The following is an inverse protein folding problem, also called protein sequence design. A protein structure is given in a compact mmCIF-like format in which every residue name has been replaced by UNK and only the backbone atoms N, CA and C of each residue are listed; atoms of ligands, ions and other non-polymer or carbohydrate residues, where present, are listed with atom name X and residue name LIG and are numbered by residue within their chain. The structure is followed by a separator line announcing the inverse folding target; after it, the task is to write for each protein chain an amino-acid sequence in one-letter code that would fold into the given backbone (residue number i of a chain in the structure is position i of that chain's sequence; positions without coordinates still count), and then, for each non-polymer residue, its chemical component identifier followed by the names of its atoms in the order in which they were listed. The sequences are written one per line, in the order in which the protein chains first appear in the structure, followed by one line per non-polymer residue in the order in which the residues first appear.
data_IF_835623311391
#
_entry.id   IF_835623311391
#
_cell.length_a   1.000
_cell.length_b   1.000
_cell.length_c   1.000
_cell.angle_alpha   90.00
_cell.angle_beta   90.00
_cell.angle_gamma   90.00
#
_symmetry.space_group_name_H-M   'P 1'
#
loop_
_entity.id
_entity.type
_entity.pdbx_description
1 polymer ?
#
# COMPACT_ATOMS: atom_id res chain seq x y z
N UNK A 1 13.19 -7.47 22.28
CA UNK A 1 12.41 -7.02 20.82
C UNK A 1 13.51 -7.21 19.71
N UNK A 2 12.73 -8.09 19.01
CA UNK A 2 13.58 -8.39 17.88
C UNK A 2 13.93 -7.10 16.99
N UNK A 3 15.01 -7.20 16.22
CA UNK A 3 16.05 -5.68 15.68
C UNK A 3 15.33 -6.57 14.11
N UNK A 4 15.02 -7.40 13.61
CA UNK A 4 14.20 -8.05 12.37
C UNK A 4 13.39 -7.28 12.23
N UNK A 5 13.44 -6.75 10.68
CA UNK A 5 12.09 -6.38 10.19
C UNK A 5 11.10 -7.35 9.56
N UNK A 6 10.04 -6.71 10.32
CA UNK A 6 8.72 -8.21 10.01
C UNK A 6 7.57 -7.76 10.13
N UNK A 7 6.47 -8.32 9.50
CA UNK A 7 4.54 -7.97 9.01
C UNK A 7 4.22 -8.29 10.59
N UNK A 8 3.02 -7.39 11.05
CA UNK A 8 2.39 -8.35 11.73
C UNK A 8 0.69 -8.24 11.48
N UNK A 9 0.29 -8.97 11.49
CA UNK A 9 -1.33 -9.36 10.89
C UNK A 9 -2.25 -8.93 12.38
N UNK A 10 -2.68 -7.95 12.03
CA UNK A 10 -3.29 -7.66 13.18
C UNK A 10 -5.21 -7.52 13.31
N UNK A 11 -5.79 -8.41 13.42
CA UNK A 11 -7.26 -8.58 13.02
C UNK A 11 -8.19 -7.55 13.60
N UNK A 12 -8.68 -6.57 13.02
CA UNK A 12 -9.52 -5.27 13.54
C UNK A 12 -11.32 -6.06 13.66
N UNK A 13 -11.33 -6.63 12.88
CA UNK A 13 -12.97 -6.87 12.34
C UNK A 13 -13.11 -8.15 11.96
N UNK A 14 -13.92 -9.06 11.23
CA UNK A 14 -14.14 -9.67 10.77
C UNK A 14 -13.64 -9.39 9.11
N UNK A 15 -13.35 -10.01 8.68
CA UNK A 15 -12.84 -9.89 7.19
C UNK A 15 -11.95 -8.48 7.44
N UNK A 16 -11.34 -7.94 8.32
CA UNK A 16 -10.64 -6.92 8.18
C UNK A 16 -9.38 -6.98 9.08
N UNK A 17 -8.01 -6.67 8.54
CA UNK A 17 -6.83 -6.78 9.00
C UNK A 17 -6.01 -5.93 8.79
N UNK A 18 -5.25 -5.37 9.66
CA UNK A 18 -4.48 -4.41 9.64
C UNK A 18 -2.66 -5.52 9.11
N UNK A 19 -2.51 -5.02 8.39
CA UNK A 19 -0.53 -5.34 7.98
C UNK A 19 0.21 -4.50 8.53
N UNK A 20 0.94 -4.68 9.67
CA UNK A 20 1.41 -3.11 10.56
C UNK A 20 3.23 -4.15 10.16
N UNK A 21 3.92 -3.29 8.97
CA UNK A 21 5.44 -3.22 9.34
C UNK A 21 6.23 -2.38 10.12
N UNK A 22 7.12 -3.58 10.51
CA UNK A 22 7.88 -3.05 11.51
C UNK A 22 9.08 -2.88 10.75
N UNK A 23 9.86 -2.06 11.26
CA UNK A 23 11.64 -2.16 10.86
C UNK A 23 12.07 -0.88 11.28
N UNK A 24 12.57 -1.82 12.92
CA UNK A 24 13.07 -1.34 14.43
C UNK A 24 14.60 -0.59 14.73
N UNK A 25 15.18 -0.62 13.06
CA UNK A 25 16.69 -0.32 13.02
C UNK A 25 16.52 0.85 11.99
N UNK A 26 15.48 1.17 11.49
CA UNK A 26 15.31 2.03 10.47
C UNK A 26 14.95 3.32 10.48
N UNK A 27 16.04 4.42 11.77
CA UNK A 27 16.14 5.48 12.10
C UNK A 27 15.73 6.85 10.88
N UNK A 28 15.41 6.47 10.09
CA UNK A 28 15.17 7.76 8.96
C UNK A 28 14.12 6.95 7.97
N UNK A 29 13.12 7.80 7.44
CA UNK A 29 12.05 7.24 6.58
C UNK A 29 11.42 8.63 5.87
N UNK A 30 11.90 8.85 4.32
CA UNK A 30 11.51 9.70 3.56
C UNK A 30 12.53 11.29 4.00
N UNK A 31 11.89 12.04 4.46
CA UNK A 31 12.91 13.27 5.30
C UNK A 31 12.13 13.35 6.73
N UNK A 32 12.09 12.64 7.29
CA UNK A 32 11.68 12.40 8.05
C UNK A 32 12.97 11.38 9.10
N UNK A 33 13.95 11.85 10.10
CA UNK A 33 15.14 11.56 10.34
C UNK A 33 15.11 11.69 12.06
N UNK A 34 15.55 10.86 12.27
CA UNK A 34 16.33 10.71 13.82
C UNK A 34 15.08 9.74 14.93
N UNK A 35 14.39 9.05 14.29
CA UNK A 35 13.09 8.08 14.50
C UNK A 35 13.58 6.99 15.54
N UNK A 36 13.85 7.93 16.63
CA UNK A 36 14.11 6.82 18.25
C UNK A 36 13.71 5.17 17.76
N UNK A 37 12.47 5.05 17.49
CA UNK A 37 12.15 3.09 17.52
C UNK A 37 12.20 2.76 16.35
N UNK A 38 12.81 3.27 14.98
CA UNK A 38 12.65 2.96 13.45
C UNK A 38 11.04 3.41 13.26
N UNK A 39 11.20 2.59 11.80
CA UNK A 39 9.72 2.62 11.16
C UNK A 39 8.71 2.38 11.02
N UNK A 40 7.62 2.56 10.72
CA UNK A 40 6.24 1.76 10.46
C UNK A 40 5.09 1.85 9.39
N UNK A 41 5.25 0.75 8.74
CA UNK A 41 4.03 1.12 7.48
C UNK A 41 2.54 0.32 7.85
N UNK A 42 1.59 0.78 7.73
CA UNK A 42 0.64 0.32 8.17
C UNK A 42 -0.20 0.17 7.16
N UNK A 43 -0.71 -0.62 6.32
CA UNK A 43 -1.66 -1.56 5.25
C UNK A 43 -2.75 -1.69 5.98
N UNK A 44 -3.96 -2.02 5.38
CA UNK A 44 -5.62 -2.32 5.40
C UNK A 44 -6.29 -3.38 4.97
N UNK A 45 -6.17 -4.40 5.18
CA UNK A 45 -7.00 -5.11 3.76
C UNK A 45 -7.91 -5.70 4.61
N UNK A 46 -8.80 -5.39 3.44
CA UNK A 46 -10.44 -6.04 3.51
C UNK A 46 -10.90 -7.50 2.70
N UNK A 47 -11.07 -8.55 3.38
CA UNK A 47 -11.27 -9.39 2.32
C UNK A 47 -11.99 -9.47 1.48
N UNK A 48 -12.18 -10.28 0.35
CA UNK A 48 -13.14 -10.69 -0.61
C UNK A 48 -14.29 -11.01 -0.16
N UNK A 49 -15.55 -10.78 -0.94
CA UNK A 49 -16.73 -11.58 -0.69
C UNK A 49 -17.07 -12.20 -1.88
N UNK A 50 -18.38 -13.15 -2.29
CA UNK A 50 -18.14 -13.92 -3.13
C UNK A 50 -18.51 -13.44 -4.58
N UNK A 51 -19.17 -12.14 -4.92
CA UNK A 51 -19.04 -11.26 -5.86
C UNK A 51 -18.35 -9.83 -5.94
N UNK A 52 -17.28 -9.90 -4.57
CA UNK A 52 -16.74 -8.31 -4.04
C UNK A 52 -14.97 -8.54 -4.17
N UNK A 53 -14.37 -8.30 -4.78
CA UNK A 53 -12.85 -8.30 -4.70
C UNK A 53 -12.74 -8.16 -3.23
N UNK A 54 -11.01 -8.17 -3.20
CA UNK A 54 -10.60 -8.06 -1.81
C UNK A 54 -9.97 -6.47 -2.21
N UNK A 55 -10.06 -5.76 -0.93
CA UNK A 55 -9.57 -4.03 -1.26
C UNK A 55 -8.04 -3.98 0.02
N UNK A 56 -7.02 -3.90 -0.63
CA UNK A 56 -5.68 -3.71 0.22
C UNK A 56 -5.57 -2.07 0.01
N UNK A 57 -5.28 -1.39 1.64
CA UNK A 57 -5.75 -0.07 1.56
C UNK A 57 -4.01 0.75 1.92
N UNK A 58 -3.44 1.38 1.01
CA UNK A 58 -2.19 1.97 1.31
C UNK A 58 -0.96 0.81 2.04
N UNK A 59 -0.57 -0.30 0.72
CA UNK A 59 0.88 -0.86 0.74
C UNK A 59 1.71 -0.12 1.18
N UNK A 60 2.50 -1.07 1.39
CA UNK A 60 3.86 0.16 1.67
C UNK A 60 5.06 -0.17 0.90
N UNK A 61 6.16 0.58 0.82
CA UNK A 61 7.03 0.38 -0.16
C UNK A 61 8.07 -0.96 -0.16
N UNK A 62 9.07 -0.66 -1.09
CA UNK A 62 9.40 -1.86 -1.26
C UNK A 62 10.14 -2.33 -0.44
N UNK A 63 11.01 -1.67 0.99
CA UNK A 63 11.69 -1.40 1.54
C UNK A 63 11.01 -2.53 2.41
N UNK A 64 9.54 -2.68 2.29
CA UNK A 64 8.98 -3.93 3.21
C UNK A 64 8.46 -5.17 2.68
N UNK A 65 8.81 -5.27 1.26
CA UNK A 65 8.42 -6.54 0.30
C UNK A 65 8.48 -7.61 0.87
N UNK A 66 9.38 -8.10 1.02
CA UNK A 66 9.85 -9.45 1.76
C UNK A 66 10.09 -9.86 3.06
N UNK A 67 8.53 -8.94 3.39
CA UNK A 67 7.62 -9.37 4.67
C UNK A 67 6.82 -9.37 4.77
N UNK A 68 6.06 -7.84 3.53
CA UNK A 68 4.90 -7.56 3.50
C UNK A 68 4.04 -8.86 2.71
N UNK A 69 4.90 -8.87 1.37
CA UNK A 69 4.18 -10.09 0.47
C UNK A 69 3.88 -11.33 0.82
N UNK A 70 4.64 -11.93 1.73
CA UNK A 70 4.56 -13.08 2.06
C UNK A 70 3.19 -12.84 3.40
N UNK A 71 3.27 -12.39 4.07
CA UNK A 71 2.37 -12.14 4.75
C UNK A 71 0.93 -11.78 3.88
N UNK A 72 0.62 -11.20 3.20
CA UNK A 72 -0.44 -10.68 2.28
C UNK A 72 -0.79 -11.89 1.38
N UNK A 73 -0.02 -12.82 1.06
CA UNK A 73 -0.28 -14.31 0.35
C UNK A 73 -1.11 -15.07 1.30
N UNK A 74 -0.93 -15.26 2.72
CA UNK A 74 -1.32 -15.71 3.64
C UNK A 74 -2.77 -15.06 3.93
N UNK A 75 -3.04 -14.38 3.54
CA UNK A 75 -4.34 -13.97 3.70
C UNK A 75 -5.00 -13.83 2.36
N UNK A 76 -4.64 -13.87 1.43
CA UNK A 76 -5.01 -14.02 -0.07
C UNK A 76 -4.41 -15.07 -0.64
N UNK A 77 -4.97 -16.58 -0.80
CA UNK A 77 -4.02 -17.34 -0.93
C UNK A 77 -4.51 -17.66 -2.59
N UNK A 78 -5.24 -16.98 -2.97
CA UNK A 78 -6.08 -17.34 -4.31
C UNK A 78 -5.38 -15.90 -5.25
N UNK A 79 -4.59 -16.09 -5.65
CA UNK A 79 -4.07 -14.44 -6.67
C UNK A 79 -4.73 -14.81 -7.84
N UNK A 80 -5.91 -15.41 -8.15
CA UNK A 80 -6.87 -15.36 -9.45
C UNK A 80 -8.42 -14.36 -8.90
N UNK A 81 -8.10 -14.16 -7.78
CA UNK A 81 -9.01 -13.45 -7.09
C UNK A 81 -9.25 -11.68 -7.35
N UNK A 82 -9.93 -10.57 -7.85
CA UNK A 82 -9.37 -9.63 -7.76
C UNK A 82 -9.27 -9.26 -6.71
N UNK A 83 -8.43 -8.42 -7.00
CA UNK A 83 -7.55 -7.03 -5.79
C UNK A 83 -7.81 -5.71 -6.55
N UNK A 84 -7.99 -4.61 -5.20
CA UNK A 84 -8.44 -3.39 -5.51
C UNK A 84 -7.28 -2.95 -4.46
N UNK A 85 -6.29 -2.35 -5.02
CA UNK A 85 -5.28 -1.49 -4.34
C UNK A 85 -5.43 -0.09 -4.13
N UNK A 86 -6.05 0.58 -3.19
CA UNK A 86 -6.11 2.25 -2.78
C UNK A 86 -4.26 2.51 -2.34
N UNK A 87 -4.34 3.52 -3.63
CA UNK A 87 -2.55 4.15 -3.18
C UNK A 87 -3.07 5.41 -2.96
N UNK A 88 -2.30 6.25 -1.83
CA UNK A 88 -2.84 7.50 -1.62
C UNK A 88 -1.46 8.13 -2.69
N UNK A 89 0.23 8.01 -1.40
CA UNK A 89 1.16 8.62 -1.76
C UNK A 89 1.47 7.89 -2.91
N UNK A 90 2.05 8.43 -4.16
CA UNK A 90 3.32 7.66 -4.91
C UNK A 90 4.87 8.07 -5.15
N UNK A 91 5.19 7.22 -4.98
CA UNK A 91 7.17 7.12 -5.13
C UNK A 91 7.33 6.00 -5.53
N UNK A 92 8.74 6.21 -6.01
CA UNK A 92 9.57 5.33 -6.42
C UNK A 92 9.81 3.75 -6.00
N UNK A 93 9.75 4.00 -4.29
CA UNK A 93 9.80 3.19 -3.41
C UNK A 93 8.19 2.18 -3.63
N UNK A 94 7.22 2.60 -3.75
CA UNK A 94 6.14 2.21 -3.53
C UNK A 94 5.71 1.58 -4.74
N UNK A 95 5.86 2.07 -5.90
CA UNK A 95 6.02 1.62 -7.60
C UNK A 95 6.47 0.30 -7.56
N UNK A 96 7.71 0.34 -6.68
CA UNK A 96 8.22 -1.03 -6.96
C UNK A 96 7.92 -2.19 -6.13
N UNK A 97 7.00 -1.87 -5.00
CA UNK A 97 6.09 -2.78 -4.36
C UNK A 97 4.82 -3.20 -5.32
N UNK A 98 4.30 -2.26 -5.90
CA UNK A 98 3.17 -2.52 -6.75
C UNK A 98 3.07 -2.99 -8.01
N UNK A 99 4.17 -2.98 -8.44
CA UNK A 99 4.91 -3.84 -9.33
C UNK A 99 4.99 -5.60 -9.22
N UNK A 100 5.28 -5.62 -8.10
CA UNK A 100 5.71 -7.00 -7.40
C UNK A 100 4.13 -7.46 -7.24
N UNK A 101 3.07 -6.85 -6.47
CA UNK A 101 1.64 -7.13 -6.70
C UNK A 101 0.96 -7.73 -8.01
N UNK A 102 1.12 -7.11 -9.17
CA UNK A 102 0.85 -6.74 -10.37
C UNK A 102 1.08 -8.08 -10.49
N UNK A 103 2.67 -8.54 -11.00
CA UNK A 103 3.00 -9.92 -11.00
C UNK A 103 2.46 -10.77 -10.42
N UNK A 104 2.25 -10.88 -9.32
CA UNK A 104 1.06 -11.94 -8.56
C UNK A 104 0.01 -12.20 -8.38
N UNK A 105 -0.70 -10.90 -8.59
CA UNK A 105 -2.43 -10.72 -8.55
C UNK A 105 -2.63 -10.04 -10.32
N UNK A 106 -2.37 -10.84 -11.58
CA UNK A 106 -3.34 -10.64 -12.43
C UNK A 106 -4.32 -9.88 -12.84
N UNK A 107 -5.77 -9.98 -11.82
CA UNK A 107 -7.11 -8.93 -11.78
C UNK A 107 -6.86 -8.08 -10.28
N UNK A 108 -5.47 -7.14 -10.29
CA UNK A 108 -5.17 -6.63 -9.85
C UNK A 108 -5.75 -4.95 -10.09
N UNK A 109 -6.67 -3.83 -10.01
CA UNK A 109 -6.83 -2.91 -10.19
C UNK A 109 -6.16 -1.64 -8.98
N UNK A 110 -5.66 -0.66 -9.48
CA UNK A 110 -5.00 0.37 -8.96
C UNK A 110 -6.42 1.48 -8.61
N UNK A 111 -6.61 1.93 -7.60
CA UNK A 111 -7.68 3.42 -7.26
C UNK A 111 -6.60 4.66 -6.78
N UNK A 112 -6.29 5.57 -7.10
CA UNK A 112 -5.59 6.67 -6.95
C UNK A 112 -6.38 8.27 -7.04
N UNK A 113 -5.55 9.40 -6.49
CA UNK A 113 -5.97 10.21 -7.32
C UNK A 113 -5.81 10.46 -8.37
N UNK A 114 -6.44 11.95 -9.14
CA UNK A 114 -5.87 12.37 -10.47
C UNK A 114 -4.08 12.41 -10.83
N UNK A 115 -3.60 12.86 -9.32
CA UNK A 115 -2.34 13.16 -9.56
C UNK A 115 -1.77 12.23 -9.27
N UNK A 116 -1.87 11.09 -8.19
CA UNK A 116 -1.62 9.73 -8.13
C UNK A 116 -1.23 8.90 -9.63
N UNK A 117 -1.98 8.81 -10.28
CA UNK A 117 -2.58 8.19 -11.47
C UNK A 117 -1.31 9.20 -12.71
N UNK A 118 -1.01 10.01 -12.62
CA UNK A 118 -0.13 10.25 -13.51
C UNK A 118 1.34 10.04 -12.95
N UNK A 119 1.80 10.11 -12.12
CA UNK A 119 3.05 9.85 -10.93
C UNK A 119 3.27 8.01 -11.28
N UNK A 120 2.12 7.34 -11.15
CA UNK A 120 1.75 5.82 -11.85
C UNK A 120 2.24 5.97 -12.59
N UNK A 121 1.70 6.57 -13.79
CA UNK A 121 1.94 6.32 -15.53
C UNK A 121 3.76 6.80 -15.48
N UNK A 122 3.91 7.96 -14.87
CA UNK A 122 5.55 8.39 -15.29
C UNK A 122 6.21 7.20 -14.67
N UNK A 123 6.18 7.22 -13.19
CA UNK A 123 7.18 6.12 -12.60
C UNK A 123 7.05 4.61 -12.44
N UNK A 124 5.98 4.10 -13.39
CA UNK A 124 6.24 2.78 -13.44
C UNK A 124 6.79 2.47 -15.14
N UNK A 125 7.68 3.13 -15.37
CA UNK A 125 8.30 2.78 -16.78
C UNK A 125 9.68 2.91 -16.19
N UNK A 126 10.11 4.12 -14.82
CA UNK A 126 11.58 4.09 -15.06
C UNK A 126 12.34 2.94 -14.17
N UNK A 127 13.04 2.53 -14.06
CA UNK A 127 13.91 1.43 -13.92
C UNK A 127 15.17 2.20 -12.71
N UNK A 128 15.29 1.51 -11.36
CA UNK A 128 16.67 2.01 -11.27
C UNK A 128 17.86 1.84 -11.88
N UNK A 129 18.85 2.85 -12.20
CA UNK A 129 20.18 2.87 -12.33
C UNK A 129 20.67 1.48 -11.72
N UNK A 130 21.58 0.93 -12.77
CA UNK A 130 22.35 -0.15 -12.61
C UNK A 130 23.22 0.72 -12.13
N UNK A 131 24.71 -0.13 -11.20
CA UNK A 131 25.51 0.41 -10.85
C UNK A 131 26.89 0.28 -12.06
N UNK A 132 27.37 1.09 -11.85
CA UNK A 132 28.39 1.51 -12.78
C UNK A 132 29.34 0.13 -12.95
N UNK A 133 29.27 -0.51 -14.01
CA UNK A 133 30.13 -1.97 -14.80
C UNK A 133 29.35 -2.77 -14.26
N UNK A 134 28.06 -3.12 -14.06
CA UNK A 134 26.75 -4.00 -14.05
C UNK A 134 26.01 -3.88 -14.93
N UNK A 135 25.84 -4.27 -16.09
CA UNK A 135 25.16 -4.27 -17.19
C UNK A 135 24.30 -5.74 -17.11
N UNK A 136 23.62 -5.35 -16.24
CA UNK A 136 22.43 -6.46 -16.17
C UNK A 136 21.66 -6.08 -17.06
N UNK A 137 21.20 -7.26 -18.03
CA UNK A 137 20.18 -7.65 -18.32
C UNK A 137 18.36 -7.39 -17.38
N UNK A 138 18.32 -6.66 -17.41
CA UNK A 138 16.78 -6.61 -16.44
C UNK A 138 15.50 -7.07 -16.77
N UNK A 139 14.60 -8.24 -16.13
CA UNK A 139 13.93 -8.58 -16.41
C UNK A 139 12.80 -7.43 -17.05
N UNK A 140 12.04 -7.55 -18.19
CA UNK A 140 10.72 -6.47 -18.63
C UNK A 140 9.95 -6.16 -17.12
N UNK A 141 9.18 -4.88 -17.55
CA UNK A 141 8.61 -4.89 -16.54
C UNK A 141 7.00 -5.22 -16.51
N UNK A 142 6.43 -5.64 -15.43
CA UNK A 142 5.11 -5.91 -15.78
C UNK A 142 4.02 -4.64 -16.50
N UNK A 143 2.86 -4.91 -16.83
CA UNK A 143 2.42 -4.00 -17.70
C UNK A 143 1.79 -3.40 -16.39
N UNK A 144 1.42 -1.74 -16.53
CA UNK A 144 0.57 -0.97 -15.51
C UNK A 144 -0.95 -1.78 -15.60
N UNK A 145 -1.34 -2.10 -13.98
CA UNK A 145 -2.48 -2.20 -14.46
C UNK A 145 -3.90 -1.54 -14.23
N UNK A 146 -4.89 -1.85 -14.36
CA UNK A 146 -5.76 -0.73 -15.18
C UNK A 146 -6.28 0.15 -13.83
N UNK A 147 -6.54 1.89 -14.30
CA UNK A 147 -6.52 2.79 -12.93
C UNK A 147 -7.55 3.62 -13.24
N UNK A 148 -8.67 3.05 -11.91
CA UNK A 148 -9.40 3.81 -11.54
C UNK A 148 -9.09 5.17 -10.50
N UNK A 149 -9.62 6.23 -11.56
CA UNK A 149 -9.13 7.81 -10.63
C UNK A 149 -9.99 8.85 -9.59
N UNK A 150 -10.26 8.51 -8.99
CA UNK A 150 -10.71 9.20 -7.84
C UNK A 150 -10.57 11.12 -7.92
N UNK A 151 -11.54 11.60 -8.30
CA UNK A 151 -11.22 13.22 -8.25
C UNK A 151 -11.55 14.19 -7.67
N UNK A 152 -12.26 13.75 -6.47
CA UNK A 152 -12.47 14.50 -5.67
C UNK A 152 -13.07 13.11 -4.26
N UNK A 153 -14.57 13.03 -4.46
CA UNK A 153 -14.78 12.00 -3.48
C UNK A 153 -15.48 10.95 -3.95
N UNK A 154 -15.19 9.63 -3.58
CA UNK A 154 -16.30 8.53 -4.02
C UNK A 154 -16.13 7.76 -3.05
N UNK A 155 -17.45 6.96 -3.04
CA UNK A 155 -17.19 5.46 -2.39
C UNK A 155 -17.61 4.42 -3.09
N UNK A 156 -16.74 3.58 -2.73
CA UNK A 156 -16.49 2.22 -2.84
C UNK A 156 -16.99 0.92 -2.27
N UNK A 157 -18.25 0.45 -2.55
CA UNK A 157 -19.47 -0.66 -2.25
C UNK A 157 -17.84 -2.08 -1.91
N UNK A 158 -17.89 -2.67 -0.87
CA UNK A 158 -17.13 -3.71 0.04
C UNK A 158 -18.09 -4.52 0.06
N UNK A 159 -17.51 -6.46 0.17
CA UNK A 159 -18.03 -7.33 0.82
C UNK A 159 -18.89 -7.29 1.97
N UNK A 160 -19.40 -7.78 2.32
CA UNK A 160 -20.12 -7.70 4.20
C UNK A 160 -20.78 -6.41 4.53
N UNK A 161 -21.25 -5.90 3.09
CA UNK A 161 -22.23 -4.52 3.05
C UNK A 161 -21.25 -3.38 3.46
N UNK A 162 -19.92 -3.59 3.65
CA UNK A 162 -19.10 -2.43 4.00
C UNK A 162 -18.92 -1.31 2.76
N UNK A 163 -18.63 0.26 3.11
CA UNK A 163 -18.02 0.89 2.05
C UNK A 163 -17.12 1.81 2.51
N UNK A 164 -16.23 2.02 1.74
CA UNK A 164 -15.23 2.99 1.34
C UNK A 164 -15.12 4.01 1.10
N UNK A 165 -15.56 5.14 2.00
CA UNK A 165 -14.98 6.62 1.13
C UNK A 165 -13.80 6.84 0.85
N UNK A 166 -13.40 7.26 0.08
CA UNK A 166 -12.30 7.49 -0.85
C UNK A 166 -12.28 9.30 -0.70
N UNK A 167 -11.01 10.29 -0.45
CA UNK A 167 -11.50 11.23 -0.34
C UNK A 167 -9.83 11.15 -0.66
N UNK A 168 -10.19 12.33 -2.32
CA UNK A 168 -8.52 12.93 -2.74
C UNK A 168 -8.20 14.40 -1.88
N UNK A 169 -6.76 14.24 -1.23
CA UNK A 169 -6.47 14.85 -0.41
C UNK A 169 -4.73 15.28 -0.82
N UNK A 170 -5.03 16.03 -2.19
CA UNK A 170 -3.38 16.37 -2.69
C UNK A 170 -2.87 17.68 -1.74
N UNK A 171 -1.78 17.53 -1.66
CA UNK A 171 -1.10 18.64 -0.82
C UNK A 171 0.17 18.88 -1.71
N UNK A 172 1.10 19.99 -1.57
CA UNK A 172 2.28 20.51 -2.40
C UNK A 172 3.37 19.49 -2.44
N UNK A 173 3.27 19.24 -1.16
CA UNK A 173 4.52 17.33 -0.76
C UNK A 173 4.12 15.95 -1.26
N UNK A 174 2.62 15.76 -1.07
CA UNK A 174 2.04 14.73 -1.35
C UNK A 174 1.06 15.14 -2.37
N UNK A 175 1.54 15.22 -4.14
CA UNK A 175 0.33 15.59 -4.79
C UNK A 175 -0.83 14.41 -5.01
N UNK A 176 -0.65 13.38 -4.90
CA UNK A 176 -1.48 12.26 -4.83
C UNK A 176 -2.29 11.52 -4.10
N UNK A 177 -2.42 12.53 -2.59
CA UNK A 177 -2.91 12.21 -1.77
C UNK A 177 -4.25 11.05 -1.58
N UNK A 178 -4.69 10.61 -1.18
CA UNK A 178 -5.79 9.95 -0.74
C UNK A 178 -6.09 9.04 0.48
N UNK A 179 -7.14 9.63 1.12
CA UNK A 179 -7.56 9.08 2.52
C UNK A 179 -8.69 8.06 2.34
N UNK A 180 -9.10 7.30 2.87
CA UNK A 180 -9.76 5.81 2.91
C UNK A 180 -10.99 5.77 4.01
N UNK A 181 -11.75 5.96 4.21
CA UNK A 181 -12.65 6.18 5.72
C UNK A 181 -13.56 4.88 5.68
N UNK A 182 -13.65 4.10 6.49
CA UNK A 182 -14.74 2.39 6.56
C UNK A 182 -15.57 3.63 7.68
N UNK A 183 -16.92 3.62 7.11
CA UNK A 183 -17.68 4.18 8.33
C UNK A 183 -18.24 3.33 9.56
N UNK A 184 -18.41 2.38 9.09
CA UNK A 184 -19.21 1.18 10.18
C UNK A 184 -18.62 1.12 11.29
N UNK A 185 -16.75 0.78 10.68
CA UNK A 185 -16.01 1.13 12.09
C UNK A 185 -15.21 2.49 12.86
N UNK A 186 -15.61 3.14 12.30
CA UNK A 186 -14.76 4.81 12.16
C UNK A 186 -13.51 4.88 11.93
N UNK A 187 -13.11 3.75 10.69
CA UNK A 187 -11.63 3.72 10.50
C UNK A 187 -11.19 4.75 9.53
N UNK A 188 -10.39 5.44 9.71
CA UNK A 188 -9.62 6.40 9.08
C UNK A 188 -8.38 5.75 8.76
N UNK A 189 -7.95 5.78 7.35
CA UNK A 189 -6.40 5.38 6.88
C UNK A 189 -5.94 6.03 6.10
N UNK A 190 -5.36 7.14 6.30
CA UNK A 190 -4.81 8.13 6.35
C UNK A 190 -3.57 8.57 5.25
N UNK A 191 -2.88 7.28 4.94
CA UNK A 191 -1.57 7.45 4.83
C UNK A 191 -0.47 7.76 5.32
N UNK A 192 0.01 9.39 4.38
CA UNK A 192 0.52 10.36 5.11
C UNK A 192 0.20 11.37 5.64
N UNK A 193 -1.59 11.56 5.75
CA UNK A 193 -2.17 12.60 6.34
C UNK A 193 -1.49 12.05 8.00
N UNK A 194 -1.75 12.95 8.99
CA UNK A 194 -0.92 13.08 10.47
C UNK A 194 -0.13 11.75 10.24
N UNK A 195 0.50 11.00 9.78
CA UNK A 195 1.40 10.13 10.10
C UNK A 195 2.34 10.57 10.65
N UNK A 196 2.66 9.49 11.66
CA UNK A 196 3.83 9.83 12.63
C UNK A 196 4.43 8.18 12.37
N UNK A 197 5.69 8.00 13.17
CA UNK A 197 6.26 6.64 13.26
C UNK A 197 6.76 5.79 14.70
N UNK A 198 5.87 4.86 15.09
CA UNK A 198 5.92 4.38 16.21
C UNK A 198 5.91 2.69 15.71
N UNK A 199 7.38 2.68 15.82
CA UNK A 199 8.34 0.89 15.99
C UNK A 199 7.56 0.04 17.19
N UNK A 200 6.28 -0.27 17.61
CA UNK A 200 5.69 -0.90 18.26
C UNK A 200 5.48 -1.95 18.00
N UNK A 201 5.07 -3.30 18.91
CA UNK A 201 4.17 -4.31 18.16
C UNK A 201 2.77 -4.41 18.66
N UNK A 202 2.53 -3.06 20.30
CA UNK A 202 0.98 -2.79 20.45
C UNK A 202 0.45 -1.66 19.45
N UNK A 203 -1.23 -1.97 19.95
CA UNK A 203 -1.74 -1.41 18.61
C UNK A 203 -2.63 -0.72 20.26
N UNK A 204 -1.90 0.69 19.36
CA UNK A 204 -2.85 1.45 21.11
C UNK A 204 -4.45 1.49 20.17
#
# INVERSE_FOLDING_TARGET
TSTERRTLQIPIDTGVVALRGLSPERHRFELEYALERGSTANSVLFAAGDDQPAVLVHPPGAAYSAVFLPALAKLLPDASHPLLVVVGHVNPNRVALLRSLAETYPGLELITSNAGAKLLEELWTQRKPSPPGEEQEQPPLPDLPSLRVIRHEQTLAMAQGRSLQLIATPTPRWPGGLLAFEQSLGLLMSDKFFSAHLCTEEWA
#
